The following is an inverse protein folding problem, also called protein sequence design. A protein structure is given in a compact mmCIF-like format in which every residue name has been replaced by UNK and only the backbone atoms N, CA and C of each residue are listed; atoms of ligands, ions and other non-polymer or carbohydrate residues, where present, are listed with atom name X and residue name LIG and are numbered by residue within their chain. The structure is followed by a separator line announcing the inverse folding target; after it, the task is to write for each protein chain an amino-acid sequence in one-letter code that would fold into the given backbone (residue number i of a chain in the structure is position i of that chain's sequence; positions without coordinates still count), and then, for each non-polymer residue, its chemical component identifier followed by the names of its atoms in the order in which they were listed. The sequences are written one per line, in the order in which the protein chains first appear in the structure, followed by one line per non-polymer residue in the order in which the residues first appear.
data_IF_580295462688
#
_entry.id   IF_580295462688
#
_cell.length_a   1.000
_cell.length_b   1.000
_cell.length_c   1.000
_cell.angle_alpha   90.00
_cell.angle_beta   90.00
_cell.angle_gamma   90.00
#
_symmetry.space_group_name_H-M   'P 1'
#
loop_
_entity.id
_entity.type
_entity.pdbx_description
1 polymer ?
#
# COMPACT_ATOMS: atom_id res chain seq x y z
N UNK A 1 8.22 -42.97 54.96
CA UNK A 1 7.55 -41.93 54.02
C UNK A 1 8.43 -40.29 54.14
N UNK A 2 9.31 -40.25 53.58
CA UNK A 2 10.08 -39.78 52.25
C UNK A 2 8.83 -38.65 52.00
N UNK A 3 9.57 -36.99 51.13
CA UNK A 3 10.73 -37.00 51.19
C UNK A 3 10.53 -35.38 50.93
N UNK A 4 10.84 -34.57 51.62
CA UNK A 4 10.96 -32.84 51.07
C UNK A 4 11.83 -32.69 49.95
N UNK A 5 11.48 -32.13 48.87
CA UNK A 5 12.83 -31.92 47.54
C UNK A 5 12.65 -30.63 47.26
N UNK A 6 14.10 -30.30 47.95
CA UNK A 6 14.78 -29.15 47.64
C UNK A 6 15.13 -29.28 45.30
N UNK A 7 14.84 -27.97 45.25
CA UNK A 7 15.32 -27.62 43.71
C UNK A 7 16.16 -26.31 43.66
N UNK A 8 17.24 -26.76 43.19
CA UNK A 8 18.51 -25.84 43.53
C UNK A 8 17.94 -24.66 42.45
N UNK A 9 18.69 -23.35 43.05
CA UNK A 9 18.98 -22.28 42.76
C UNK A 9 19.40 -22.74 40.88
N UNK A 10 18.69 -22.05 39.66
CA UNK A 10 19.44 -21.62 38.58
C UNK A 10 18.50 -20.23 37.96
N UNK A 11 19.19 -19.52 38.40
CA UNK A 11 19.88 -17.72 37.95
C UNK A 11 20.27 -18.19 37.07
N UNK A 12 19.07 -18.07 35.44
CA UNK A 12 19.73 -17.79 34.50
C UNK A 12 20.24 -16.66 34.35
N UNK A 13 21.48 -16.09 34.81
CA UNK A 13 22.01 -14.78 34.21
C UNK A 13 22.32 -15.37 32.67
N UNK A 14 21.28 -14.68 31.93
CA UNK A 14 21.86 -13.70 30.32
C UNK A 14 22.29 -12.84 30.71
N UNK A 15 23.85 -11.99 30.80
CA UNK A 15 24.76 -11.05 31.00
C UNK A 15 24.57 -10.40 29.44
N UNK A 16 23.53 -9.65 29.20
CA UNK A 16 24.12 -9.07 27.63
C UNK A 16 24.40 -7.56 28.46
N UNK A 17 26.10 -7.12 28.78
CA UNK A 17 26.68 -6.27 28.95
C UNK A 17 26.61 -5.72 27.65
N UNK A 18 26.63 -4.38 27.50
CA UNK A 18 26.74 -3.37 27.31
C UNK A 18 25.97 -2.27 27.60
N UNK A 19 25.88 -1.25 28.58
CA UNK A 19 25.17 0.43 28.20
C UNK A 19 23.64 0.20 29.35
N UNK A 20 23.24 0.76 30.34
CA UNK A 20 22.55 1.43 30.72
C UNK A 20 22.20 2.84 30.26
N UNK A 21 21.14 3.83 30.27
CA UNK A 21 20.17 3.28 31.80
C UNK A 21 19.11 3.64 30.81
N UNK A 22 18.23 2.47 30.62
CA UNK A 22 16.39 2.66 30.09
C UNK A 22 16.54 1.31 31.06
N UNK A 23 15.57 1.35 31.83
CA UNK A 23 14.88 0.57 32.78
C UNK A 23 13.18 0.54 31.99
N UNK A 24 12.64 0.06 31.65
CA UNK A 24 11.59 0.08 31.26
C UNK A 24 10.69 -1.18 32.12
N UNK A 25 10.35 -0.51 33.44
CA UNK A 25 9.08 -0.68 34.39
C UNK A 25 7.88 -0.84 33.25
N UNK A 26 7.31 -1.90 33.08
CA UNK A 26 5.80 -2.00 32.34
C UNK A 26 5.07 -2.59 34.12
N UNK A 27 4.55 -1.34 34.25
CA UNK A 27 3.54 -1.59 34.74
C UNK A 27 1.81 -2.07 34.46
N UNK A 28 1.51 -3.26 35.20
CA UNK A 28 0.50 -4.20 34.70
C UNK A 28 -1.02 -3.63 35.08
N UNK A 29 -0.99 -2.22 34.80
CA UNK A 29 -2.59 -2.33 35.68
C UNK A 29 -3.15 -1.11 34.18
N UNK A 30 -4.18 -1.92 33.32
CA UNK A 30 -5.34 -1.26 32.56
C UNK A 30 -4.39 -1.56 31.05
N UNK A 31 -4.11 -2.82 29.84
CA UNK A 31 -4.41 -2.96 28.84
C UNK A 31 -5.15 -3.95 28.83
N UNK A 32 -6.22 -3.99 28.13
CA UNK A 32 -7.06 -4.54 27.33
C UNK A 32 -6.36 -5.56 25.97
N UNK A 33 -5.32 -6.61 25.81
CA UNK A 33 -4.93 -7.28 24.92
C UNK A 33 -5.39 -8.45 24.93
N UNK A 34 -6.31 -9.20 23.91
CA UNK A 34 -6.32 -10.41 23.66
C UNK A 34 -5.74 -11.07 23.39
N UNK A 35 -5.08 -12.20 24.67
CA UNK A 35 -3.57 -13.36 24.73
C UNK A 35 -4.88 -14.75 24.80
N UNK A 36 -4.67 -15.15 23.73
CA UNK A 36 -5.03 -16.58 23.49
C UNK A 36 -3.71 -17.20 24.54
N UNK A 37 -3.68 -18.10 24.98
CA UNK A 37 -2.21 -18.15 26.04
C UNK A 37 -1.70 -19.58 25.12
N UNK A 38 -0.34 -19.76 25.89
CA UNK A 38 0.27 -21.28 25.57
C UNK A 38 1.30 -21.41 24.31
N UNK A 39 2.46 -20.47 24.23
CA UNK A 39 4.14 -21.02 24.63
C UNK A 39 4.62 -19.94 23.88
N UNK A 40 6.09 -18.98 25.09
CA UNK A 40 6.29 -17.46 24.31
C UNK A 40 7.30 -17.86 23.29
N UNK A 41 8.14 -19.08 23.00
CA UNK A 41 9.16 -19.02 21.87
C UNK A 41 8.90 -19.72 20.57
N UNK A 42 7.66 -21.04 20.64
CA UNK A 42 7.67 -21.50 19.54
C UNK A 42 6.63 -21.03 18.94
N UNK A 43 5.22 -20.13 19.31
CA UNK A 43 4.18 -20.01 18.71
C UNK A 43 4.57 -18.26 18.16
N UNK A 44 5.80 -17.87 18.74
CA UNK A 44 6.17 -16.05 17.75
C UNK A 44 6.41 -16.59 16.15
N UNK A 45 6.68 -17.82 16.08
CA UNK A 45 7.70 -17.74 14.28
C UNK A 45 6.39 -18.27 13.72
N UNK A 46 5.11 -18.59 14.12
CA UNK A 46 4.40 -19.30 13.26
C UNK A 46 3.04 -18.09 13.13
N UNK A 47 3.04 -17.24 14.25
CA UNK A 47 2.00 -16.14 14.13
C UNK A 47 2.15 -15.24 13.25
N UNK A 48 4.01 -15.01 12.99
CA UNK A 48 4.06 -13.58 12.29
C UNK A 48 4.16 -13.41 10.89
N UNK A 49 4.09 -15.25 10.37
CA UNK A 49 3.98 -15.22 8.87
C UNK A 49 2.93 -15.48 8.22
N UNK A 50 2.08 -15.52 8.63
CA UNK A 50 0.18 -15.93 7.82
C UNK A 50 -1.23 -15.20 8.03
N UNK A 51 -0.57 -13.59 7.51
CA UNK A 51 -1.71 -12.48 7.45
C UNK A 51 -2.04 -11.86 5.90
N UNK A 52 -1.05 -12.10 4.80
CA UNK A 52 -1.28 -11.82 3.88
C UNK A 52 -1.90 -12.47 3.07
N UNK A 53 -2.79 -11.43 2.17
CA UNK A 53 -4.32 -12.30 1.67
C UNK A 53 -5.18 -13.06 2.36
N UNK A 54 -5.08 -13.02 3.44
CA UNK A 54 -5.85 -14.34 4.37
C UNK A 54 -6.55 -13.33 4.95
N UNK A 55 -7.66 -13.16 5.54
CA UNK A 55 -8.33 -12.86 6.60
C UNK A 55 -8.84 -13.54 7.80
N UNK A 56 -9.21 -13.19 9.03
CA UNK A 56 -9.64 -14.10 10.08
C UNK A 56 -10.83 -14.65 10.22
N UNK A 57 -10.95 -15.96 9.97
CA UNK A 57 -12.53 -16.12 9.94
C UNK A 57 -12.69 -16.62 11.25
N UNK A 58 -12.12 -16.90 12.54
CA UNK A 58 -11.83 -17.53 13.65
C UNK A 58 -11.33 -17.17 14.77
N UNK A 59 -11.50 -16.56 15.40
CA UNK A 59 -10.26 -15.81 16.52
C UNK A 59 -9.79 -16.99 17.36
N UNK A 60 -8.94 -17.09 17.95
CA UNK A 60 -8.34 -17.70 19.10
C UNK A 60 -9.32 -17.90 20.08
N UNK A 61 -9.46 -19.13 20.29
CA UNK A 61 -9.59 -19.24 22.17
C UNK A 61 -8.73 -19.75 22.94
N UNK A 62 -9.15 -20.25 24.00
CA UNK A 62 -7.96 -20.87 25.42
C UNK A 62 -7.52 -21.61 24.71
N UNK A 63 -8.33 -23.11 23.81
CA UNK A 63 -7.78 -23.86 23.38
C UNK A 63 -7.28 -24.11 21.69
N UNK A 64 -7.61 -22.98 21.18
CA UNK A 64 -7.48 -22.93 19.91
C UNK A 64 -6.85 -21.79 18.85
N UNK A 65 -6.27 -22.49 18.15
CA UNK A 65 -5.99 -21.54 17.51
C UNK A 65 -6.47 -20.37 16.49
N UNK A 66 -6.15 -18.96 15.48
CA UNK A 66 -6.75 -18.30 15.30
C UNK A 66 -6.92 -19.26 13.63
N UNK A 67 -8.28 -19.27 12.94
CA UNK A 67 -8.12 -19.35 11.96
C UNK A 67 -8.22 -18.32 10.79
N UNK A 68 -7.81 -18.62 9.82
CA UNK A 68 -7.62 -17.65 8.60
C UNK A 68 -7.67 -18.33 7.39
N UNK A 69 -8.82 -17.40 6.38
CA UNK A 69 -9.24 -17.90 5.08
C UNK A 69 -8.87 -17.19 4.04
N UNK A 70 -8.14 -17.27 3.03
CA UNK A 70 -7.81 -16.40 1.41
C UNK A 70 -8.90 -15.47 1.33
N UNK A 71 -8.40 -14.62 0.66
CA UNK A 71 -9.33 -13.73 -0.04
C UNK A 71 -9.98 -14.03 -1.02
N UNK A 72 -11.25 -13.30 -1.47
CA UNK A 72 -12.26 -13.84 -2.72
C UNK A 72 -11.72 -13.33 -3.32
N UNK A 73 -11.68 -13.36 -4.73
CA UNK A 73 -11.56 -12.64 -6.11
C UNK A 73 -11.78 -11.12 -5.88
N UNK A 74 -11.78 -9.82 -6.38
CA UNK A 74 -11.79 -8.92 -6.26
C UNK A 74 -11.68 -8.46 -4.65
N UNK A 75 -10.66 -9.05 -3.50
CA UNK A 75 -10.54 -8.78 -2.76
C UNK A 75 -9.00 -8.82 -2.04
N UNK A 76 -8.14 -8.10 -1.43
CA UNK A 76 -6.79 -8.47 -0.98
C UNK A 76 -6.61 -7.56 0.91
N UNK A 77 -5.13 -8.32 0.84
CA UNK A 77 -4.97 -7.72 1.96
C UNK A 77 -3.56 -7.60 1.79
N UNK A 78 -2.35 -6.47 1.84
CA UNK A 78 -1.38 -6.60 1.12
C UNK A 78 -0.70 -6.35 2.25
N UNK A 79 -0.52 -6.52 3.50
CA UNK A 79 -0.14 -6.61 4.80
C UNK A 79 -0.54 -7.27 5.95
N UNK A 80 0.64 -7.75 6.79
CA UNK A 80 0.37 -8.48 7.49
C UNK A 80 -0.57 -8.08 8.53
N UNK A 81 -2.17 -8.52 9.18
CA UNK A 81 -3.19 -7.81 9.93
C UNK A 81 -3.92 -9.03 10.61
N UNK A 82 -5.26 -8.53 11.71
CA UNK A 82 -5.86 -9.42 11.84
C UNK A 82 -7.22 -8.54 11.59
N UNK A 83 -7.48 -8.64 10.15
CA UNK A 83 -8.72 -8.24 9.62
C UNK A 83 -9.76 -9.54 9.48
N UNK A 84 -10.84 -9.63 9.96
CA UNK A 84 -11.59 -10.35 9.73
C UNK A 84 -12.37 -10.45 8.41
N UNK A 85 -12.55 -9.08 7.76
CA UNK A 85 -12.58 -8.85 6.19
C UNK A 85 -11.33 -8.21 5.13
N UNK A 86 -11.60 -8.82 4.00
CA UNK A 86 -10.57 -7.99 2.99
C UNK A 86 -11.11 -6.66 2.53
N UNK A 87 -9.96 -6.30 2.50
CA UNK A 87 -10.04 -4.78 1.59
C UNK A 87 -10.38 -5.35 0.10
N UNK A 88 -11.54 -4.30 -0.17
CA UNK A 88 -12.14 -4.21 -1.88
C UNK A 88 -11.17 -3.52 -2.57
N UNK A 89 -10.67 -4.41 -4.05
CA UNK A 89 -10.13 -4.07 -4.67
C UNK A 89 -10.49 -2.46 -5.57
N UNK A 90 -9.27 -1.66 -5.60
CA UNK A 90 -9.90 -0.07 -6.32
C UNK A 90 -9.71 -0.49 -7.71
N UNK A 91 -11.13 0.21 -8.96
CA UNK A 91 -11.28 -0.13 -9.44
C UNK A 91 -10.81 0.88 -10.77
N UNK A 92 -9.95 0.86 -11.60
CA UNK A 92 -9.50 2.37 -12.34
C UNK A 92 -10.56 2.34 -13.86
N UNK A 93 -11.08 3.86 -13.27
CA UNK A 93 -12.61 4.12 -14.05
C UNK A 93 -11.75 5.10 -15.17
N UNK A 94 -12.47 4.56 -16.27
CA UNK A 94 -11.88 5.28 -17.67
C UNK A 94 -12.64 6.76 -18.16
N UNK A 95 -13.75 6.65 -16.83
CA UNK A 95 -14.34 8.33 -16.96
C UNK A 95 -13.63 9.11 -15.77
N UNK A 96 -12.37 8.77 -15.40
CA UNK A 96 -11.51 9.39 -14.20
C UNK A 96 -9.95 9.60 -15.02
N UNK A 97 -10.33 9.29 -16.50
CA UNK A 97 -9.29 8.77 -16.94
C UNK A 97 -8.19 7.85 -16.52
N UNK A 98 -8.58 7.16 -16.17
CA UNK A 98 -7.92 6.32 -16.22
C UNK A 98 -7.54 4.55 -16.23
N UNK A 99 -6.82 3.76 -16.65
CA UNK A 99 -7.03 2.41 -16.55
C UNK A 99 -5.47 1.83 -15.83
N UNK A 100 -5.95 0.29 -16.05
CA UNK A 100 -5.75 -0.73 -14.91
C UNK A 100 -4.29 -0.99 -15.51
N UNK A 101 -2.50 -0.28 -14.80
CA UNK A 101 -1.40 -0.40 -15.09
C UNK A 101 -1.37 -2.17 -14.62
N UNK A 102 -1.92 -2.65 -13.51
CA UNK A 102 -1.68 -4.09 -12.76
C UNK A 102 -2.96 -4.24 -12.23
N UNK A 103 -3.47 -5.45 -12.10
CA UNK A 103 -4.86 -6.09 -11.62
C UNK A 103 -4.65 -6.43 -10.48
N UNK A 104 -5.82 -6.56 -9.74
CA UNK A 104 -5.38 -6.64 -8.19
C UNK A 104 -5.40 -8.48 -8.09
N UNK A 105 -4.40 -8.62 -6.98
CA UNK A 105 -4.61 -10.09 -6.14
C UNK A 105 -5.13 -9.87 -4.90
N UNK A 106 -5.02 -11.28 -4.30
CA UNK A 106 -5.20 -11.11 -3.12
C UNK A 106 -3.85 -10.93 -2.10
N UNK A 107 -3.10 -10.19 -2.94
CA UNK A 107 -1.78 -9.62 -2.18
C UNK A 107 -1.57 -8.30 -2.46
N UNK A 108 -2.30 -7.94 -3.03
CA UNK A 108 -2.03 -6.48 -3.46
C UNK A 108 -3.40 -5.68 -3.79
N UNK A 109 -3.31 -4.76 -4.26
CA UNK A 109 -4.10 -3.73 -4.55
C UNK A 109 -4.54 -3.69 -6.28
N UNK A 110 -5.39 -3.24 -6.83
CA UNK A 110 -5.16 -2.36 -8.46
C UNK A 110 -4.33 -1.41 -8.38
N UNK A 111 -3.22 -1.61 -9.35
CA UNK A 111 -2.58 0.04 -9.23
C UNK A 111 -2.69 0.60 -10.71
N UNK A 112 -3.57 1.58 -10.56
CA UNK A 112 -4.02 2.47 -11.79
C UNK A 112 -3.10 3.50 -12.37
N UNK A 113 -3.23 3.98 -13.89
CA UNK A 113 -2.57 4.46 -14.47
C UNK A 113 -3.07 5.65 -15.86
N UNK A 114 -2.99 6.67 -15.80
CA UNK A 114 -3.86 7.56 -16.72
C UNK A 114 -4.21 6.72 -18.04
N UNK A 115 -4.96 7.08 -18.62
CA UNK A 115 -5.07 6.40 -20.13
C UNK A 115 -4.21 7.68 -21.32
N UNK A 116 -4.05 6.99 -22.26
CA UNK A 116 -3.18 7.51 -23.00
C UNK A 116 -4.07 8.95 -23.31
N UNK A 117 -3.10 9.97 -23.62
CA UNK A 117 -3.52 11.44 -23.51
C UNK A 117 -4.05 11.78 -22.42
N UNK A 118 -3.70 11.62 -21.32
CA UNK A 118 -4.37 12.30 -20.28
C UNK A 118 -3.02 12.36 -19.58
N UNK A 119 -3.42 13.12 -18.53
CA UNK A 119 -2.42 13.39 -17.46
C UNK A 119 -2.61 13.54 -15.90
N UNK A 120 -2.02 12.80 -14.67
CA UNK A 120 -2.48 12.78 -13.47
C UNK A 120 -2.74 14.11 -12.93
N UNK A 121 -3.73 13.81 -11.94
CA UNK A 121 -4.05 15.32 -11.31
C UNK A 121 -4.45 14.93 -9.64
N UNK A 122 -4.57 13.33 -9.81
CA UNK A 122 -4.29 12.89 -7.83
C UNK A 122 -3.86 11.66 -7.79
N UNK A 123 -3.24 11.37 -6.41
CA UNK A 123 -2.11 10.24 -7.01
C UNK A 123 -2.14 9.48 -5.15
N UNK A 124 -2.30 8.81 -4.87
CA UNK A 124 -2.40 7.67 -3.45
C UNK A 124 -0.96 7.10 -3.68
N UNK A 125 0.31 7.36 -2.96
CA UNK A 125 1.89 6.33 -3.14
C UNK A 125 1.77 6.27 -4.39
N UNK A 126 1.57 5.03 -4.64
CA UNK A 126 1.97 4.53 -5.90
C UNK A 126 0.47 4.54 -7.22
N UNK A 127 -0.87 4.13 -6.48
CA UNK A 127 -1.82 4.54 -7.89
C UNK A 127 -2.53 5.76 -8.28
N UNK A 128 -2.67 5.96 -9.26
CA UNK A 128 -2.91 7.18 -9.52
C UNK A 128 -5.13 7.28 -9.47
N UNK A 129 -5.22 8.68 -8.78
CA UNK A 129 -6.46 8.34 -8.50
C UNK A 129 -7.17 9.24 -9.56
N UNK A 130 -7.07 10.17 -10.07
CA UNK A 130 -7.60 10.51 -11.32
C UNK A 130 -6.44 11.48 -12.15
N UNK A 131 -7.15 11.70 -13.47
CA UNK A 131 -6.28 11.86 -14.38
C UNK A 131 -7.11 12.82 -15.53
N UNK A 132 -6.94 13.62 -16.26
CA UNK A 132 -7.51 14.79 -17.46
C UNK A 132 -6.84 14.38 -18.48
N UNK A 133 -7.55 14.58 -19.64
CA UNK A 133 -7.41 14.41 -21.03
C UNK A 133 -5.93 15.82 -21.40
N UNK A 134 -4.92 15.76 -21.98
CA UNK A 134 -4.13 16.83 -21.96
C UNK A 134 -4.97 17.79 -23.16
N UNK A 135 -4.22 19.13 -22.71
CA UNK A 135 -5.30 20.21 -23.71
C UNK A 135 -4.86 20.07 -25.08
N UNK A 136 -5.66 20.68 -25.62
CA UNK A 136 -5.63 21.09 -27.13
C UNK A 136 -5.21 22.39 -26.93
N UNK A 137 -4.59 22.26 -28.51
CA UNK A 137 -3.92 23.49 -28.94
C UNK A 137 -5.25 24.07 -29.74
N UNK A 138 -5.40 25.49 -29.44
CA UNK A 138 -6.04 26.65 -30.17
C UNK A 138 -4.94 26.71 -31.44
N UNK A 139 -6.09 27.48 -32.21
CA UNK A 139 -5.28 28.47 -33.59
C UNK A 139 -4.65 28.81 -33.41
N UNK A 140 -3.28 28.86 -34.18
CA UNK A 140 -2.29 29.82 -33.68
C UNK A 140 -1.19 29.63 -32.74
N UNK A 141 -1.62 28.48 -31.83
CA UNK A 141 -0.56 27.79 -31.16
C UNK A 141 0.58 26.46 -31.44
N UNK A 142 1.46 26.48 -31.10
CA UNK A 142 2.42 25.33 -31.16
C UNK A 142 2.77 24.22 -29.81
N UNK A 143 3.12 23.60 -29.92
CA UNK A 143 3.09 22.54 -28.63
C UNK A 143 5.07 23.04 -28.59
N UNK A 144 4.91 23.86 -27.87
CA UNK A 144 6.07 24.28 -26.93
C UNK A 144 6.67 22.91 -26.13
N UNK A 145 5.73 22.24 -25.01
CA UNK A 145 6.29 20.72 -24.31
C UNK A 145 5.19 20.06 -24.40
N UNK A 146 5.33 18.86 -25.43
CA UNK A 146 4.55 17.41 -24.99
C UNK A 146 4.00 17.32 -23.71
N UNK A 147 3.06 16.54 -23.76
CA UNK A 147 2.38 16.37 -22.05
C UNK A 147 2.85 15.06 -22.23
N UNK A 148 2.89 14.17 -20.28
CA UNK A 148 3.33 13.26 -19.85
C UNK A 148 2.22 12.59 -19.24
N UNK A 149 2.65 11.27 -19.04
CA UNK A 149 1.30 10.71 -18.03
C UNK A 149 1.38 12.05 -16.36
N UNK A 150 2.42 12.26 -15.94
CA UNK A 150 2.50 13.92 -14.85
C UNK A 150 1.99 15.16 -14.96
N UNK A 151 1.94 15.31 -16.45
CA UNK A 151 2.29 16.82 -16.75
C UNK A 151 1.14 17.33 -17.77
N UNK A 152 0.63 18.16 -18.24
CA UNK A 152 -0.21 18.65 -19.43
C UNK A 152 0.65 18.73 -20.74
N UNK A 153 0.25 19.37 -21.82
CA UNK A 153 0.95 19.66 -22.79
C UNK A 153 0.63 21.21 -23.31
N UNK A 154 2.25 21.38 -23.06
CA UNK A 154 2.27 23.10 -23.19
C UNK A 154 2.24 24.02 -24.06
N UNK A 155 1.54 24.84 -24.50
CA UNK A 155 1.40 25.55 -25.94
C UNK A 155 1.64 27.09 -25.88
N UNK A 156 2.46 27.11 -26.71
CA UNK A 156 2.81 28.46 -26.97
C UNK A 156 2.37 29.30 -28.90
N UNK A 157 2.30 30.66 -28.52
CA UNK A 157 2.02 31.21 -29.60
C UNK A 157 2.74 31.51 -30.98
N UNK A 158 2.20 31.62 -31.95
CA UNK A 158 3.28 31.87 -32.84
C UNK A 158 3.06 33.14 -33.21
N UNK A 159 4.44 33.53 -33.39
CA UNK A 159 4.50 35.46 -33.77
C UNK A 159 4.24 35.95 -35.32
N UNK A 160 4.34 36.70 -35.26
CA UNK A 160 4.58 37.55 -36.94
C UNK A 160 3.47 36.90 -38.06
N UNK A 161 3.79 36.80 -39.01
CA UNK A 161 2.90 36.33 -40.01
C UNK A 161 3.02 34.95 -40.38
N UNK A 162 2.92 33.92 -39.41
CA UNK A 162 2.96 32.49 -39.00
C UNK A 162 2.03 31.30 -38.81
N UNK A 163 1.94 30.66 -39.49
CA UNK A 163 0.55 29.56 -39.17
C UNK A 163 1.16 28.60 -38.43
N UNK A 164 0.13 27.77 -37.52
CA UNK A 164 0.88 26.74 -36.78
C UNK A 164 0.24 25.68 -37.20
N UNK A 165 1.13 24.57 -37.87
CA UNK A 165 0.79 23.05 -38.35
C UNK A 165 0.36 22.26 -36.98
N UNK A 166 0.30 22.88 -35.97
CA UNK A 166 0.13 22.23 -34.71
C UNK A 166 0.70 21.57 -34.02
N UNK A 167 2.38 21.33 -34.48
CA UNK A 167 3.57 21.03 -34.12
C UNK A 167 4.64 22.23 -33.73
N UNK A 168 4.67 23.07 -35.05
CA UNK A 168 5.21 23.94 -35.31
C UNK A 168 4.78 25.01 -36.13
N UNK A 169 5.48 26.04 -35.88
CA UNK A 169 4.96 27.73 -36.42
C UNK A 169 5.72 27.80 -38.02
N UNK A 170 5.05 28.22 -39.14
CA UNK A 170 5.25 28.13 -40.43
C UNK A 170 5.09 29.18 -40.95
N UNK A 171 5.79 29.91 -41.87
CA UNK A 171 5.44 31.09 -42.64
C UNK A 171 4.85 30.45 -43.80
N UNK A 172 3.59 31.88 -43.62
CA UNK A 172 3.19 31.91 -45.17
C UNK A 172 3.70 32.09 -46.54
N UNK A 173 3.20 30.80 -47.10
CA UNK A 173 4.28 30.86 -48.47
C UNK A 173 3.47 32.15 -49.01
N UNK A 174 4.32 33.09 -49.43
CA UNK A 174 3.41 34.40 -50.62
C UNK A 174 3.67 33.31 -52.03
#
# INVERSE_FOLDING_TARGET
HRTGVTLNNLTLNVAFLLYPPFYLNLDLQSFSVNYCAASYLLRIMQQFIIFLGNRVSQHCTMDTSTTCISCLASTYIDKPSGLSKCLTCTICDAGQGLRTKAACTQFSDTLCEPLEGHYCIGKNKWSYTKALGHSKCNAGQFIKQRGTPSSDTVYDDCKGETYSNGSLCLPYTS
#
